data_IF_360967293699
#
_entry.id   IF_360967293699
#
_cell.length_a   1.000
_cell.length_b   1.000
_cell.length_c   1.000
_cell.angle_alpha   90.00
_cell.angle_beta   90.00
_cell.angle_gamma   90.00
#
_symmetry.space_group_name_H-M   'P 1'
#
loop_
_entity.id
_entity.type
_entity.pdbx_description
1 polymer ?
#
# COMPACT_ATOMS: atom_id res chain seq x y z
N UNK A 1 -8.88 -6.46 10.51
CA UNK A 1 -7.35 -6.39 9.79
C UNK A 1 -6.58 -5.32 10.31
N UNK A 2 -7.29 -3.96 10.94
CA UNK A 2 -6.45 -2.78 10.90
C UNK A 2 -5.69 -2.31 9.91
N UNK A 3 -4.73 -1.68 10.13
CA UNK A 3 -4.36 -0.81 9.09
C UNK A 3 -4.59 0.90 9.23
N UNK A 4 -3.64 1.63 8.14
CA UNK A 4 -3.68 3.09 8.28
C UNK A 4 -4.93 3.41 8.13
N UNK A 5 -5.81 3.05 7.43
CA UNK A 5 -7.05 3.53 7.11
C UNK A 5 -7.82 3.38 7.73
N UNK A 6 -7.72 2.54 8.51
CA UNK A 6 -9.02 2.33 9.64
C UNK A 6 -8.81 0.85 10.39
N UNK A 7 -9.04 1.04 11.95
CA UNK A 7 -8.50 -0.13 12.89
C UNK A 7 -9.43 -0.93 12.95
N UNK A 8 -10.80 -0.85 12.48
CA UNK A 8 -11.90 -1.88 12.22
C UNK A 8 -11.96 -2.75 11.16
N UNK A 9 -10.62 -2.02 9.92
CA UNK A 9 -10.66 -2.69 8.22
C UNK A 9 -10.98 -4.45 8.50
N UNK A 10 -11.96 -4.77 7.72
CA UNK A 10 -12.71 -5.75 8.11
C UNK A 10 -12.50 -6.65 6.19
N UNK A 11 -12.09 -7.80 6.10
CA UNK A 11 -11.80 -8.10 4.31
C UNK A 11 -13.22 -9.67 4.45
N UNK A 12 -13.60 -9.69 3.47
CA UNK A 12 -14.47 -10.72 2.71
C UNK A 12 -13.73 -11.69 2.35
N UNK A 13 -13.40 -13.08 2.81
CA UNK A 13 -12.85 -13.75 1.64
C UNK A 13 -13.71 -15.19 0.89
N UNK A 14 -13.74 -15.16 -0.09
CA UNK A 14 -15.05 -16.82 -0.55
C UNK A 14 -14.03 -17.51 -1.42
N UNK A 15 -13.75 -18.53 -0.54
CA UNK A 15 -12.46 -19.85 -0.81
C UNK A 15 -12.44 -19.69 -2.47
N UNK A 16 -14.35 -20.51 -2.59
CA UNK A 16 -14.78 -21.27 -3.49
C UNK A 16 -14.01 -20.59 -4.79
N UNK A 17 -13.95 -19.32 -4.98
CA UNK A 17 -14.16 -18.58 -6.36
C UNK A 17 -12.77 -17.66 -6.09
N UNK A 18 -12.00 -18.49 -5.33
CA UNK A 18 -10.65 -17.62 -4.66
C UNK A 18 -10.79 -15.65 -5.11
N UNK A 19 -11.86 -15.07 -4.09
CA UNK A 19 -11.71 -14.28 -4.38
C UNK A 19 -11.59 -13.29 -2.64
N UNK A 20 -11.18 -12.03 -2.89
CA UNK A 20 -11.29 -11.31 -1.23
C UNK A 20 -11.43 -9.92 -1.79
N UNK A 21 -12.59 -9.49 -0.99
CA UNK A 21 -12.82 -8.10 -1.19
C UNK A 21 -12.43 -7.11 -0.11
N UNK A 22 -11.48 -6.73 -0.80
CA UNK A 22 -10.86 -5.31 0.51
C UNK A 22 -11.34 -4.19 0.96
N UNK A 23 -12.35 -4.06 0.24
CA UNK A 23 -13.05 -2.25 0.17
C UNK A 23 -11.76 -1.39 0.46
N UNK A 24 -11.85 -0.91 1.48
CA UNK A 24 -10.38 0.69 1.74
C UNK A 24 -9.34 0.27 2.25
N UNK A 25 -8.78 -0.94 2.97
CA UNK A 25 -8.32 -1.41 3.84
C UNK A 25 -6.80 -0.98 3.45
N UNK A 26 -6.18 -1.15 2.40
CA UNK A 26 -5.10 -0.74 1.53
C UNK A 26 -5.18 0.54 1.14
N UNK A 27 -5.99 1.46 1.46
CA UNK A 27 -5.72 3.30 0.84
C UNK A 27 -5.43 3.47 2.43
N UNK A 28 -5.02 5.35 2.25
CA UNK A 28 -3.89 6.07 3.23
C UNK A 28 -5.18 6.23 4.47
N UNK A 29 -4.49 6.53 5.49
CA UNK A 29 -5.36 7.40 6.17
C UNK A 29 -6.03 8.61 5.77
N UNK A 30 -7.34 8.78 5.56
CA UNK A 30 -7.91 10.40 5.21
C UNK A 30 -8.10 11.11 6.37
N UNK A 31 -8.16 10.84 7.97
CA UNK A 31 -9.18 11.07 8.71
C UNK A 31 -7.91 11.83 9.93
N UNK A 32 -6.74 11.94 9.79
CA UNK A 32 -6.16 12.22 10.62
C UNK A 32 -4.86 13.27 10.32
N UNK A 33 -5.06 14.18 9.52
CA UNK A 33 -3.90 14.98 8.72
C UNK A 33 -4.03 14.72 6.81
N UNK A 34 -3.14 15.20 7.09
CA UNK A 34 -2.17 14.48 5.45
C UNK A 34 -2.58 13.38 5.22
N UNK A 35 -3.09 12.94 3.94
CA UNK A 35 -2.58 11.13 3.50
C UNK A 35 -1.90 10.88 4.31
N UNK A 36 -1.75 9.68 4.20
CA UNK A 36 -0.50 9.04 5.00
C UNK A 36 -0.88 7.36 5.14
N UNK A 37 -0.11 6.80 4.98
CA UNK A 37 1.05 5.09 5.11
C UNK A 37 2.29 5.44 6.39
N UNK A 38 1.99 4.51 7.22
CA UNK A 38 2.85 3.95 7.68
C UNK A 38 3.45 2.36 7.84
N UNK A 39 4.73 2.48 7.67
CA UNK A 39 5.07 1.18 7.43
C UNK A 39 4.59 -0.12 8.54
N UNK A 40 4.31 0.24 9.64
CA UNK A 40 4.20 -0.57 11.01
C UNK A 40 2.85 -1.03 10.80
N UNK A 41 1.72 -0.21 10.11
CA UNK A 41 0.41 -0.66 10.02
C UNK A 41 -0.08 -1.21 8.60
N UNK A 42 0.52 -0.90 7.04
CA UNK A 42 0.67 -1.03 5.69
C UNK A 42 1.31 -2.40 5.91
N UNK A 43 2.47 -2.79 5.87
CA UNK A 43 3.17 -4.06 5.77
C UNK A 43 2.26 -5.66 6.76
N UNK A 44 2.00 -5.10 7.69
CA UNK A 44 1.55 -6.94 8.29
C UNK A 44 0.11 -6.65 7.56
N UNK A 45 -0.63 -5.67 7.22
CA UNK A 45 -1.58 -5.84 6.44
C UNK A 45 -1.65 -6.53 5.27
N UNK A 46 -0.55 -5.69 4.32
CA UNK A 46 -0.27 -6.77 3.26
C UNK A 46 -0.33 -7.52 2.87
N UNK A 47 0.88 -8.19 4.13
CA UNK A 47 1.41 -9.67 4.22
C UNK A 47 0.10 -10.78 4.39
N UNK A 48 -0.67 -10.32 5.38
CA UNK A 48 -2.16 -11.01 5.33
C UNK A 48 -2.77 -11.06 3.92
N UNK A 49 -3.13 -9.51 3.57
CA UNK A 49 -3.46 -9.93 2.21
C UNK A 49 -3.06 -10.69 1.35
N UNK A 50 -1.80 -11.04 1.00
CA UNK A 50 -1.26 -11.34 -0.23
C UNK A 50 -1.20 -12.49 0.05
N UNK A 51 -1.47 -13.53 1.51
CA UNK A 51 -1.14 -14.29 1.79
C UNK A 51 -2.48 -15.47 1.63
N UNK A 52 -3.59 -14.88 1.24
CA UNK A 52 -4.39 -15.69 0.56
C UNK A 52 -4.26 -16.11 -0.62
N UNK A 53 -4.77 -17.57 -0.59
CA UNK A 53 -5.49 -18.27 -1.73
C UNK A 53 -6.73 -17.61 -2.65
N UNK A 54 -6.43 -16.23 -3.33
CA UNK A 54 -7.04 -16.04 -3.84
C UNK A 54 -6.66 -15.39 -5.69
N UNK A 55 -7.18 -15.38 -6.21
CA UNK A 55 -6.95 -15.26 -8.27
C UNK A 55 -7.19 -13.99 -7.78
N UNK A 56 -8.45 -13.24 -7.61
CA UNK A 56 -8.56 -11.63 -7.30
C UNK A 56 -9.10 -11.08 -6.21
N UNK A 57 -8.60 -9.59 -6.40
CA UNK A 57 -8.76 -8.57 -5.36
C UNK A 57 -10.29 -7.70 -6.29
N UNK A 58 -10.81 -7.19 -5.00
CA UNK A 58 -11.67 -6.13 -5.10
C UNK A 58 -11.84 -5.00 -3.84
N UNK A 59 -11.23 -4.21 -4.88
CA UNK A 59 -11.53 -2.77 -4.05
C UNK A 59 -12.92 -2.58 -3.88
N UNK A 60 -12.66 -1.27 -3.28
CA UNK A 60 -14.00 -0.57 -2.79
C UNK A 60 -14.66 0.26 -3.73
N UNK A 61 -13.64 0.99 -4.61
CA UNK A 61 -13.94 2.16 -5.59
C UNK A 61 -13.54 1.56 -6.94
N UNK A 62 -12.75 0.82 -7.12
CA UNK A 62 -12.75 -0.26 -8.20
C UNK A 62 -13.84 -0.85 -8.94
N UNK A 63 -14.11 0.14 -10.16
CA UNK A 63 -15.12 -1.55 -10.87
C UNK A 63 -14.49 -2.45 -11.38
N UNK A 64 -13.14 -3.05 -11.33
CA UNK A 64 -12.41 -3.81 -12.16
C UNK A 64 -11.74 -4.60 -11.13
N UNK A 65 -11.44 -5.63 -10.77
CA UNK A 65 -11.14 -6.70 -10.24
C UNK A 65 -9.89 -6.92 -10.37
N UNK A 66 -8.81 -6.98 -9.30
CA UNK A 66 -7.19 -6.63 -9.29
C UNK A 66 -6.81 -8.34 -9.33
N UNK A 67 -6.01 -8.77 -10.74
CA UNK A 67 -5.40 -10.42 -10.08
C UNK A 67 -4.37 -10.06 -9.32
N UNK A 68 -4.35 -11.52 -8.96
CA UNK A 68 -3.22 -11.70 -7.58
C UNK A 68 -1.77 -11.18 -8.52
N UNK A 69 -1.47 -10.82 -9.39
CA UNK A 69 -0.05 -10.54 -10.17
C UNK A 69 0.01 -9.49 -9.93
N UNK A 70 -1.26 -8.51 -10.42
CA UNK A 70 -1.14 -6.67 -10.47
C UNK A 70 -1.07 -6.51 -8.80
N UNK A 71 -1.87 -7.56 -7.63
CA UNK A 71 -1.57 -7.11 -6.61
C UNK A 71 0.36 -7.22 -5.90
N UNK A 72 0.25 -7.95 -6.30
CA UNK A 72 1.98 -8.69 -5.43
C UNK A 72 2.94 -7.56 -6.38
N UNK A 73 2.38 -6.65 -7.89
CA UNK A 73 3.30 -5.74 -8.21
C UNK A 73 2.92 -4.59 -7.28
N UNK A 74 1.57 -4.24 -7.25
CA UNK A 74 1.28 -3.11 -6.72
C UNK A 74 2.01 -2.85 -4.98
N UNK A 75 1.94 -3.92 -4.16
CA UNK A 75 2.46 -4.02 -3.08
C UNK A 75 3.25 -4.27 -2.91
N UNK A 76 4.65 -4.79 -3.59
CA UNK A 76 5.59 -5.03 -3.79
C UNK A 76 6.67 -3.39 -4.05
N UNK A 77 6.04 -2.49 -5.20
CA UNK A 77 5.92 -1.17 -5.04
C UNK A 77 5.67 -0.32 -3.75
N UNK A 78 4.46 -0.39 -3.07
CA UNK A 78 4.27 0.15 -1.60
C UNK A 78 5.40 -0.44 -0.70
N UNK A 79 5.79 -1.60 -0.73
CA UNK A 79 6.62 -2.06 0.43
C UNK A 79 8.20 -1.40 -0.11
N UNK A 80 8.17 -1.40 -1.40
CA UNK A 80 9.73 -0.69 -1.55
C UNK A 80 10.15 0.85 -1.54
N UNK A 81 8.78 1.19 -1.73
CA UNK A 81 8.61 2.98 -1.01
C UNK A 81 8.57 3.20 0.18
N UNK A 82 8.21 2.74 0.67
CA UNK A 82 8.16 2.62 2.33
C UNK A 82 8.95 2.29 2.66
N UNK A 83 9.85 1.37 2.63
CA UNK A 83 11.45 0.84 3.46
C UNK A 83 12.33 1.60 2.78
N UNK A 84 12.01 2.10 1.37
CA UNK A 84 13.39 3.69 1.02
C UNK A 84 12.81 4.68 1.89
N UNK A 85 11.77 5.08 2.51
CA UNK A 85 11.42 6.53 3.01
C UNK A 85 11.65 6.08 4.72
N UNK A 86 11.43 5.11 5.06
CA UNK A 86 11.96 4.83 6.07
C UNK A 86 13.61 4.64 6.12
N UNK A 87 14.04 4.14 5.51
CA UNK A 87 16.12 4.35 5.03
C UNK A 87 16.24 5.30 5.47
N UNK A 88 15.32 6.59 4.68
CA UNK A 88 16.16 7.99 4.08
C UNK A 88 16.00 8.93 4.89
N UNK A 89 14.72 8.98 5.61
CA UNK A 89 13.66 9.66 6.83
C UNK A 89 13.47 10.87 5.44
N UNK A 90 13.41 12.23 5.66
CA UNK A 90 12.72 13.38 5.35
C UNK A 90 12.99 14.09 4.12
N UNK A 91 14.65 13.09 3.43
CA UNK A 91 14.81 13.57 2.53
C UNK A 91 14.08 13.34 1.26
N UNK A 92 13.33 13.91 0.98
CA UNK A 92 12.23 13.48 -0.16
C UNK A 92 13.29 13.64 -1.47
N UNK A 93 14.02 14.39 -2.47
CA UNK A 93 14.27 14.33 -3.49
C UNK A 93 15.48 13.26 -3.52
N UNK A 94 16.15 12.81 -2.10
CA UNK A 94 17.27 11.78 -2.15
C UNK A 94 16.48 10.77 -2.37
N UNK A 95 14.81 10.41 -1.89
CA UNK A 95 14.50 9.36 -2.12
C UNK A 95 13.99 9.36 -3.43
N UNK A 96 13.01 10.52 -4.29
CA UNK A 96 13.05 10.38 -5.61
C UNK A 96 14.00 10.16 -6.37
N UNK A 97 15.16 10.37 -6.35
CA UNK A 97 16.57 10.44 -7.36
C UNK A 97 16.97 8.74 -7.29
N UNK A 98 16.87 8.01 -6.30
CA UNK A 98 16.98 6.78 -5.61
C UNK A 98 16.07 5.89 -6.56
N UNK A 99 14.64 6.04 -5.80
CA UNK A 99 13.64 5.19 -6.56
C UNK A 99 13.25 4.73 -7.85
N UNK A 100 13.78 5.27 -8.94
CA UNK A 100 13.84 4.42 -10.12
C UNK A 100 14.33 2.96 -10.01
N UNK A 101 15.68 3.18 -9.82
CA UNK A 101 16.50 1.96 -9.88
C UNK A 101 16.11 0.73 -8.30
N UNK A 102 15.08 1.63 -7.46
CA UNK A 102 14.89 0.44 -7.16
C UNK A 102 13.57 -0.49 -7.57
N UNK A 103 12.52 0.35 -7.95
CA UNK A 103 11.33 -0.29 -8.38
C UNK A 103 11.37 -0.71 -10.30
N UNK A 104 12.71 -0.53 -10.87
CA UNK A 104 12.62 -0.88 -11.72
C UNK A 104 12.02 -0.18 -12.84
N UNK A 105 11.19 1.50 -12.65
CA UNK A 105 11.00 1.78 -13.94
C UNK A 105 10.47 3.08 -13.20
N UNK A 106 10.43 4.14 -13.93
CA UNK A 106 10.73 5.65 -14.38
C UNK A 106 9.10 5.69 -13.23
N UNK A 107 9.45 6.75 -12.39
CA UNK A 107 8.06 7.22 -11.55
C UNK A 107 7.05 7.56 -12.34
N UNK A 108 5.84 7.58 -11.67
CA UNK A 108 4.80 8.55 -12.42
C UNK A 108 4.18 9.37 -11.00
N UNK A 109 2.83 9.94 -11.32
CA UNK A 109 2.19 10.84 -10.53
C UNK A 109 1.74 9.80 -9.38
N UNK A 110 1.68 8.84 -9.43
CA UNK A 110 1.25 7.80 -8.16
C UNK A 110 2.08 7.30 -7.09
N UNK A 111 3.53 7.16 -7.92
CA UNK A 111 4.71 6.45 -7.50
C UNK A 111 5.15 8.01 -6.27
N UNK A 112 5.41 9.10 -6.72
CA UNK A 112 5.04 9.78 -6.33
C UNK A 112 4.12 10.45 -5.15
N UNK A 113 3.18 10.19 -5.05
CA UNK A 113 1.89 10.73 -4.67
C UNK A 113 2.24 9.08 -3.09
N UNK A 114 2.91 8.53 -3.48
CA UNK A 114 2.51 7.13 -2.10
C UNK A 114 4.31 7.25 -1.40
N UNK A 115 5.07 8.07 -2.03
CA UNK A 115 6.41 8.94 -1.60
C UNK A 115 5.74 10.06 -0.54
N UNK A 116 4.98 10.95 -0.47
CA UNK A 116 4.72 11.71 -0.12
C UNK A 116 3.67 11.46 1.26
N UNK A 117 2.92 10.23 0.94
CA UNK A 117 1.88 9.57 2.07
C UNK A 117 2.57 9.01 2.89
N UNK A 118 4.18 8.49 2.65
CA UNK A 118 5.03 7.64 3.57
C UNK A 118 5.36 8.71 4.57
N UNK A 119 5.88 9.84 4.17
CA UNK A 119 6.78 10.80 4.37
C UNK A 119 5.54 11.44 5.78
N UNK A 120 4.37 11.69 4.84
CA UNK A 120 3.74 12.10 6.39
C UNK A 120 3.58 11.45 7.53
N UNK A 121 3.57 10.10 6.92
CA UNK A 121 3.39 8.63 7.89
C UNK A 121 4.44 8.51 9.18
N UNK A 122 6.07 9.23 8.46
CA UNK A 122 7.23 9.37 9.47
C UNK A 122 6.56 10.46 10.81
N UNK A 123 6.21 11.20 10.59
CA UNK A 123 5.60 12.05 11.51
C UNK A 123 4.67 11.55 13.08
N UNK A 124 3.96 10.51 12.24
CA UNK A 124 3.23 9.62 13.31
C UNK A 124 3.64 8.23 13.88
N UNK A 125 5.07 8.53 14.14
CA UNK A 125 5.70 6.95 14.59
C UNK A 125 6.24 7.41 15.88
#
# INVERSE_FOLDING_TARGET
MGGDHASDACVVVIPEDKIVFLSDCLYEDLHHGPLSYTTAELFPLIDTVVGYDADYYLWGHDPEPMSKAALLDFTGALKSIGEQVERVGDHRDDILEALPGIIGQPLDEDHIGLVDAFLAGLCKL
#
